data_IF_185699241931
#
_entry.id   IF_185699241931
#
_cell.length_a   1.000
_cell.length_b   1.000
_cell.length_c   1.000
_cell.angle_alpha   90.00
_cell.angle_beta   90.00
_cell.angle_gamma   90.00
#
_symmetry.space_group_name_H-M   'P 1'
#
loop_
_entity.id
_entity.type
_entity.pdbx_description
1 polymer ?
#
# COMPACT_ATOMS: atom_id res chain seq x y z
N UNK A 1 15.66 33.31 99.66
CA UNK A 1 15.13 34.01 100.64
C UNK A 1 13.50 33.33 100.64
N UNK A 2 13.22 32.70 101.83
CA UNK A 2 11.97 32.40 102.00
C UNK A 2 11.16 31.34 101.47
N UNK A 3 10.61 30.23 101.42
CA UNK A 3 10.42 29.44 102.44
C UNK A 3 8.93 28.32 102.00
N UNK A 4 9.14 27.37 102.73
CA UNK A 4 8.05 26.51 102.40
C UNK A 4 6.71 26.57 103.46
N UNK A 5 5.79 25.76 102.92
CA UNK A 5 4.86 24.86 103.76
C UNK A 5 3.37 26.03 103.75
N UNK A 6 2.08 24.60 103.51
CA UNK A 6 1.34 24.36 104.25
C UNK A 6 -0.14 25.09 104.82
N UNK A 7 -1.12 24.55 104.52
CA UNK A 7 -2.51 24.99 105.09
C UNK A 7 -3.44 24.21 104.33
N UNK A 8 -4.09 23.17 104.41
CA UNK A 8 -5.43 22.67 105.26
C UNK A 8 -6.45 23.10 104.65
N UNK A 9 -7.25 22.05 104.17
CA UNK A 9 -8.81 21.25 105.18
C UNK A 9 -9.56 21.89 105.57
N UNK A 10 -10.71 21.03 105.20
CA UNK A 10 -12.58 21.34 105.40
C UNK A 10 -13.31 20.55 104.55
N UNK A 11 -13.87 19.63 105.82
CA UNK A 11 -14.92 18.45 105.06
C UNK A 11 -16.19 18.98 105.33
N UNK A 12 -17.23 18.45 104.43
CA UNK A 12 -18.72 18.14 104.95
C UNK A 12 -19.33 19.01 103.82
N UNK A 13 -20.45 18.56 102.86
CA UNK A 13 -21.21 17.47 103.13
C UNK A 13 -21.77 16.85 101.91
N UNK A 14 -22.12 15.63 101.86
CA UNK A 14 -23.60 14.89 101.22
C UNK A 14 -23.84 15.30 99.99
N UNK A 15 -24.14 14.57 98.95
CA UNK A 15 -25.51 13.62 98.07
C UNK A 15 -26.42 14.46 98.22
N UNK A 16 -27.39 14.67 97.08
CA UNK A 16 -27.25 14.21 95.79
C UNK A 16 -28.05 14.54 94.36
N UNK A 17 -27.53 14.60 92.85
CA UNK A 17 -28.60 14.68 92.13
C UNK A 17 -27.82 14.26 90.95
N UNK A 18 -28.60 13.09 90.46
CA UNK A 18 -28.25 12.36 89.08
C UNK A 18 -28.27 12.92 88.03
N UNK A 19 -27.13 14.04 87.38
CA UNK A 19 -27.18 14.62 86.22
C UNK A 19 -26.76 13.39 85.09
N UNK A 20 -27.77 13.00 84.74
CA UNK A 20 -27.14 12.35 83.52
C UNK A 20 -26.46 12.87 82.04
N UNK A 21 -25.47 13.21 81.89
CA UNK A 21 -24.84 13.63 80.77
C UNK A 21 -24.52 12.14 79.97
N UNK A 22 -25.40 12.40 78.67
CA UNK A 22 -25.49 11.50 77.75
C UNK A 22 -24.05 11.90 76.79
N UNK A 23 -23.11 11.22 76.86
CA UNK A 23 -21.95 11.27 75.89
C UNK A 23 -22.55 10.95 74.29
N UNK A 24 -22.43 11.74 73.07
CA UNK A 24 -22.70 11.39 71.99
C UNK A 24 -21.80 10.22 71.29
N UNK A 25 -21.84 9.37 71.38
CA UNK A 25 -21.42 7.71 70.36
C UNK A 25 -20.97 8.60 69.53
N UNK A 26 -19.81 8.16 69.40
CA UNK A 26 -19.00 8.13 68.40
C UNK A 26 -19.58 7.59 66.79
N UNK A 27 -19.46 8.14 66.45
CA UNK A 27 -20.01 7.90 65.03
C UNK A 27 -18.81 7.27 64.32
N UNK A 28 -18.54 5.87 64.37
CA UNK A 28 -17.23 5.30 63.40
C UNK A 28 -17.58 5.85 61.98
N UNK A 29 -15.70 6.62 61.86
CA UNK A 29 -15.80 6.80 60.29
C UNK A 29 -15.85 6.20 59.47
N UNK A 30 -17.00 5.85 59.17
CA UNK A 30 -17.10 4.61 57.79
C UNK A 30 -16.72 5.27 56.54
N UNK A 31 -17.09 6.79 56.45
CA UNK A 31 -16.86 7.82 55.76
C UNK A 31 -15.06 7.80 55.24
N UNK A 32 -14.71 7.63 56.57
CA UNK A 32 -12.85 7.65 56.08
C UNK A 32 -12.50 6.39 55.17
N UNK A 33 -13.02 5.19 55.63
CA UNK A 33 -12.98 4.00 55.03
C UNK A 33 -13.38 3.77 53.89
N UNK A 34 -14.68 4.38 53.26
CA UNK A 34 -15.25 4.04 51.89
C UNK A 34 -14.40 5.31 51.44
N UNK A 35 -13.64 6.37 51.86
CA UNK A 35 -12.91 7.11 50.86
C UNK A 35 -11.83 6.60 50.86
N UNK A 36 -11.25 5.80 51.64
CA UNK A 36 -9.96 5.03 51.33
C UNK A 36 -10.17 3.96 50.61
N UNK A 37 -11.34 3.44 50.33
CA UNK A 37 -11.52 2.61 49.43
C UNK A 37 -12.05 2.43 47.96
N UNK A 38 -12.45 3.94 47.61
CA UNK A 38 -12.53 4.70 46.83
C UNK A 38 -11.62 5.25 45.85
N UNK A 39 -11.05 5.59 46.74
CA UNK A 39 -9.28 5.95 46.22
C UNK A 39 -8.37 4.93 45.96
N UNK A 40 -8.52 3.98 46.59
CA UNK A 40 -7.78 2.38 46.62
C UNK A 40 -8.41 1.83 44.99
N UNK A 41 -9.43 1.96 44.69
CA UNK A 41 -10.18 1.22 43.32
C UNK A 41 -9.79 2.42 42.66
N UNK A 42 -9.97 3.74 42.65
CA UNK A 42 -9.47 4.78 41.43
C UNK A 42 -8.51 4.63 41.19
N UNK A 43 -7.06 4.43 42.01
CA UNK A 43 -5.75 3.90 41.93
C UNK A 43 -5.51 2.93 41.22
N UNK A 44 -6.30 1.62 41.15
CA UNK A 44 -6.07 0.28 40.63
C UNK A 44 -6.78 0.23 39.61
N UNK A 45 -7.83 0.88 39.33
CA UNK A 45 -8.54 1.44 37.94
C UNK A 45 -7.43 2.04 36.94
N UNK A 46 -6.91 3.08 37.65
CA UNK A 46 -5.98 3.97 36.13
C UNK A 46 -4.81 2.94 36.25
N UNK A 47 -4.51 2.19 37.03
CA UNK A 47 -2.80 0.65 37.15
C UNK A 47 -3.39 0.23 36.06
N UNK A 48 -4.80 -0.81 35.93
CA UNK A 48 -5.28 -1.65 35.18
C UNK A 48 -5.53 -1.03 33.42
N UNK A 49 -6.50 0.08 33.44
CA UNK A 49 -6.56 0.81 32.51
C UNK A 49 -5.83 2.20 32.17
N UNK A 50 -4.71 2.07 32.24
CA UNK A 50 -4.00 3.43 31.73
C UNK A 50 -4.97 4.41 30.54
N UNK A 51 -4.75 5.28 30.80
CA UNK A 51 -5.44 6.15 29.36
C UNK A 51 -4.80 6.80 28.39
N UNK A 52 -5.57 5.87 26.96
CA UNK A 52 -4.68 5.38 26.30
C UNK A 52 -4.65 6.89 25.40
N UNK A 53 -4.89 8.13 25.96
CA UNK A 53 -5.25 9.66 25.33
C UNK A 53 -4.71 10.84 26.02
N UNK A 54 -4.29 11.39 25.46
CA UNK A 54 -3.43 12.78 26.56
C UNK A 54 -4.37 13.85 26.89
N UNK A 55 -5.12 13.52 25.77
CA UNK A 55 -6.54 14.63 25.98
C UNK A 55 -7.09 14.91 27.30
N UNK A 56 -7.43 13.80 27.86
CA UNK A 56 -8.11 13.86 29.06
C UNK A 56 -7.03 14.39 30.57
N UNK A 57 -5.92 14.33 30.59
CA UNK A 57 -4.73 15.19 31.17
C UNK A 57 -5.12 16.53 31.15
N UNK A 58 -5.34 17.34 30.34
CA UNK A 58 -5.22 18.58 29.62
C UNK A 58 -6.41 19.71 30.76
N UNK A 59 -7.78 18.95 31.14
CA UNK A 59 -8.99 19.47 32.18
C UNK A 59 -8.94 19.29 32.98
N UNK A 60 -7.71 18.91 33.96
CA UNK A 60 -7.34 18.91 35.73
C UNK A 60 -6.15 19.51 35.85
N UNK A 61 -5.08 19.73 35.30
CA UNK A 61 -4.18 20.12 35.63
C UNK A 61 -2.77 19.72 34.40
N UNK A 62 -2.76 21.40 34.08
CA UNK A 62 -1.32 21.61 33.17
C UNK A 62 -0.13 21.30 33.99
N UNK A 63 0.06 21.44 35.03
CA UNK A 63 1.08 21.33 35.64
C UNK A 63 1.37 20.10 36.22
N UNK A 64 0.94 19.28 36.24
CA UNK A 64 0.58 17.72 36.42
C UNK A 64 0.82 16.74 35.16
N UNK A 65 0.65 16.88 34.51
CA UNK A 65 1.06 16.32 33.32
C UNK A 65 2.21 16.02 32.68
N UNK A 66 3.28 17.20 33.29
CA UNK A 66 4.53 17.50 32.19
C UNK A 66 5.74 16.65 33.52
N UNK A 67 5.12 16.40 35.01
CA UNK A 67 5.63 15.81 36.13
C UNK A 67 5.45 13.82 35.54
N UNK A 68 4.44 13.70 35.17
CA UNK A 68 4.05 12.53 34.54
C UNK A 68 5.10 12.05 33.38
N UNK A 69 5.13 13.17 32.39
CA UNK A 69 5.94 12.54 30.83
C UNK A 69 7.43 12.53 31.24
N UNK A 70 8.55 13.32 32.69
CA UNK A 70 9.43 13.26 33.10
C UNK A 70 9.79 11.94 33.99
N UNK A 71 8.33 11.22 34.39
CA UNK A 71 8.38 9.91 35.18
C UNK A 71 8.04 8.69 34.76
N UNK A 72 7.67 8.88 33.60
CA UNK A 72 7.72 7.43 32.65
C UNK A 72 8.94 7.28 32.16
N UNK A 73 10.19 5.96 32.16
CA UNK A 73 11.18 5.97 31.98
C UNK A 73 10.86 6.09 30.17
N UNK A 74 11.61 6.76 29.93
CA UNK A 74 11.57 6.92 27.95
C UNK A 74 11.65 5.30 27.05
N UNK A 75 10.44 5.08 26.34
CA UNK A 75 10.27 3.88 25.84
C UNK A 75 11.54 3.79 24.89
N UNK A 76 12.41 3.02 25.86
CA UNK A 76 13.72 2.17 25.48
C UNK A 76 13.96 2.52 23.76
N UNK A 77 14.75 3.01 23.23
CA UNK A 77 14.95 3.10 21.58
C UNK A 77 15.31 2.11 21.68
N UNK A 78 14.44 1.29 21.09
CA UNK A 78 14.90 -0.16 20.16
C UNK A 78 16.33 -0.11 19.62
N UNK A 79 16.91 -1.04 20.18
CA UNK A 79 18.51 -1.71 19.27
C UNK A 79 18.06 -1.50 17.81
N UNK A 80 18.87 -1.38 17.22
CA UNK A 80 18.53 -1.68 15.51
C UNK A 80 19.48 -3.06 15.88
N UNK A 81 19.53 -4.15 14.26
CA UNK A 81 19.90 -5.46 14.29
C UNK A 81 21.23 -4.60 13.18
N UNK A 82 22.77 -5.32 13.18
CA UNK A 82 23.86 -5.22 12.36
C UNK A 82 23.38 -4.97 10.99
N UNK A 83 22.12 -5.57 10.52
CA UNK A 83 21.92 -5.07 9.05
C UNK A 83 21.08 -3.80 9.15
N UNK A 84 20.05 -3.68 10.24
CA UNK A 84 19.28 -2.27 9.90
C UNK A 84 20.66 -1.79 10.02
N UNK A 85 22.04 -1.33 10.91
CA UNK A 85 23.33 -0.24 11.13
C UNK A 85 23.58 -0.42 9.47
N UNK A 86 23.96 -1.61 9.22
CA UNK A 86 24.60 -1.48 7.92
C UNK A 86 23.94 -0.66 6.74
N UNK A 87 22.76 -1.39 6.89
CA UNK A 87 21.61 -0.73 5.59
C UNK A 87 21.25 1.31 5.72
N UNK A 88 20.93 1.52 6.95
CA UNK A 88 20.82 3.12 7.46
C UNK A 88 22.18 3.50 6.99
N UNK A 89 23.29 3.13 7.51
CA UNK A 89 25.00 3.93 7.42
C UNK A 89 25.01 3.99 5.32
N UNK A 90 24.50 2.71 4.78
CA UNK A 90 24.68 2.65 2.99
C UNK A 90 23.65 3.88 2.62
N UNK A 91 22.77 4.14 3.06
CA UNK A 91 21.43 4.76 2.44
C UNK A 91 22.12 6.10 2.95
N UNK A 92 21.87 6.25 3.76
CA UNK A 92 22.43 7.88 4.41
C UNK A 92 24.19 8.53 3.94
N UNK A 93 24.63 7.62 3.54
CA UNK A 93 25.88 7.83 2.66
C UNK A 93 25.66 8.19 1.14
N UNK A 94 24.81 7.42 1.04
CA UNK A 94 24.41 7.67 -0.47
C UNK A 94 23.30 9.17 -0.74
N UNK A 95 22.53 9.00 0.76
CA UNK A 95 21.69 10.52 0.46
C UNK A 95 22.43 11.65 0.35
N UNK A 96 23.65 11.59 1.37
CA UNK A 96 24.39 12.81 1.89
C UNK A 96 25.47 12.81 0.84
N UNK A 97 26.04 12.40 -0.08
CA UNK A 97 26.94 12.17 -1.23
C UNK A 97 26.27 13.82 -1.75
N UNK A 98 27.00 14.30 -2.52
CA UNK A 98 26.89 15.16 -3.72
C UNK A 98 26.23 14.65 -4.92
N UNK A 99 25.10 15.42 -5.34
CA UNK A 99 24.49 15.10 -6.91
C UNK A 99 25.28 15.05 -7.89
N UNK A 100 25.17 13.77 -8.98
CA UNK A 100 26.25 13.84 -10.14
C UNK A 100 25.66 14.76 -10.77
N UNK A 101 26.42 15.60 -10.99
CA UNK A 101 26.33 16.89 -12.92
C UNK A 101 26.73 16.17 -13.52
N UNK A 102 25.19 16.49 -14.37
CA UNK A 102 25.53 16.14 -15.89
C UNK A 102 25.40 17.89 -16.36
N UNK A 103 26.23 17.76 -17.72
CA UNK A 103 26.20 19.17 -18.54
C UNK A 103 24.82 18.97 -19.19
N UNK A 104 24.16 18.24 -19.53
CA UNK A 104 22.85 17.47 -20.33
C UNK A 104 21.95 16.83 -19.91
N UNK A 105 21.70 16.95 -18.51
CA UNK A 105 20.19 16.09 -17.78
C UNK A 105 18.86 15.78 -18.23
N UNK A 106 18.98 14.24 -18.12
CA UNK A 106 18.14 13.18 -19.01
C UNK A 106 16.87 12.89 -18.25
N UNK A 107 15.78 12.85 -18.56
CA UNK A 107 14.67 12.33 -17.66
C UNK A 107 14.59 10.87 -18.73
N UNK A 108 14.85 9.76 -17.50
CA UNK A 108 14.62 8.18 -18.07
C UNK A 108 12.84 7.59 -17.74
N UNK A 109 12.17 7.94 -19.09
CA UNK A 109 11.17 7.11 -19.29
C UNK A 109 10.84 5.46 -19.38
N UNK A 110 10.56 5.11 -18.37
CA UNK A 110 10.26 3.71 -18.59
C UNK A 110 9.58 3.22 -18.29
N UNK A 111 8.74 2.11 -19.35
CA UNK A 111 7.59 1.60 -19.79
C UNK A 111 7.80 0.37 -19.03
N UNK A 112 6.58 0.23 -18.01
CA UNK A 112 6.26 -1.47 -17.64
C UNK A 112 4.97 -1.99 -18.38
N UNK A 113 4.66 -2.87 -18.81
CA UNK A 113 3.90 -3.39 -19.76
C UNK A 113 3.64 -4.75 -19.68
N UNK A 114 2.20 -5.33 -20.04
CA UNK A 114 1.84 -6.43 -20.63
C UNK A 114 2.27 -6.84 -21.96
N UNK A 115 2.09 -6.05 -22.96
CA UNK A 115 2.42 -6.23 -24.61
C UNK A 115 2.97 -5.06 -24.76
N UNK A 116 2.61 -4.95 -26.51
CA UNK A 116 3.01 -3.32 -27.18
C UNK A 116 2.57 -2.22 -26.40
N UNK A 117 2.64 -1.23 -26.72
CA UNK A 117 2.50 0.64 -26.55
C UNK A 117 1.62 0.77 -27.36
N UNK A 118 0.10 0.94 -27.25
CA UNK A 118 -0.98 1.37 -27.64
C UNK A 118 -0.80 2.70 -28.12
N UNK A 119 -0.01 3.69 -27.30
CA UNK A 119 0.04 5.06 -27.55
C UNK A 119 1.36 5.44 -27.97
N UNK A 120 1.91 4.54 -28.45
CA UNK A 120 3.56 4.76 -28.74
C UNK A 120 3.65 6.06 -30.07
N UNK A 121 2.71 6.30 -30.67
CA UNK A 121 2.52 7.55 -31.73
C UNK A 121 2.28 8.61 -30.73
N UNK A 122 1.54 8.61 -29.96
CA UNK A 122 1.43 9.60 -29.12
C UNK A 122 2.33 9.86 -28.28
N UNK A 123 3.23 9.39 -27.65
CA UNK A 123 4.54 9.26 -27.35
C UNK A 123 5.85 9.80 -28.66
N UNK A 124 5.82 9.11 -29.54
CA UNK A 124 6.55 9.33 -30.73
C UNK A 124 6.73 11.34 -30.77
N UNK A 125 5.06 11.94 -30.54
CA UNK A 125 4.60 13.38 -31.08
C UNK A 125 4.95 14.28 -29.81
N UNK A 126 5.36 13.39 -28.44
CA UNK A 126 5.83 13.84 -27.02
C UNK A 126 7.24 14.08 -27.41
N UNK A 127 8.00 13.20 -27.83
CA UNK A 127 9.50 13.60 -27.71
C UNK A 127 9.84 14.30 -28.92
N UNK A 128 8.80 14.33 -29.83
CA UNK A 128 9.68 14.97 -30.95
C UNK A 128 10.49 16.48 -30.98
N UNK A 129 11.61 16.40 -31.03
CA UNK A 129 12.52 17.70 -31.29
C UNK A 129 13.34 17.71 -29.96
N UNK A 130 13.13 16.82 -29.01
CA UNK A 130 13.63 16.69 -27.53
C UNK A 130 15.14 15.73 -27.18
N UNK A 131 15.50 15.08 -28.08
CA UNK A 131 16.58 14.31 -28.13
C UNK A 131 17.47 14.61 -27.54
N UNK A 132 18.33 13.96 -26.53
CA UNK A 132 19.25 14.45 -25.53
C UNK A 132 18.85 14.46 -24.43
N UNK A 133 17.38 15.07 -24.48
CA UNK A 133 16.97 15.43 -22.96
C UNK A 133 16.39 14.42 -22.01
N UNK A 134 15.95 12.86 -22.99
CA UNK A 134 15.11 11.57 -22.22
C UNK A 134 15.68 10.05 -22.82
N UNK A 135 15.62 9.56 -22.53
CA UNK A 135 16.35 8.11 -22.40
C UNK A 135 14.94 7.57 -22.13
N UNK A 136 14.73 6.09 -23.07
CA UNK A 136 13.74 5.35 -23.00
C UNK A 136 14.01 4.03 -22.44
N UNK A 137 12.85 3.39 -22.07
CA UNK A 137 13.38 1.51 -21.36
C UNK A 137 11.73 1.13 -21.39
N UNK A 138 12.00 -0.25 -21.99
CA UNK A 138 10.54 -1.03 -21.48
C UNK A 138 11.32 -2.22 -21.30
N UNK A 139 10.46 -2.52 -20.36
CA UNK A 139 10.00 -3.86 -20.02
C UNK A 139 9.00 -4.21 -20.29
N UNK A 140 8.44 -5.31 -21.61
CA UNK A 140 7.41 -6.08 -21.78
C UNK A 140 7.13 -7.55 -21.30
N UNK A 141 6.25 -7.71 -20.21
CA UNK A 141 6.08 -9.11 -19.53
C UNK A 141 5.64 -10.25 -19.79
N UNK A 142 5.25 -10.49 -20.55
CA UNK A 142 4.90 -11.52 -21.78
C UNK A 142 5.09 -11.94 -23.34
N UNK A 143 4.82 -10.74 -23.90
CA UNK A 143 5.18 -10.60 -25.35
C UNK A 143 6.29 -9.78 -25.80
N UNK A 144 7.31 -10.02 -26.20
CA UNK A 144 8.32 -9.04 -27.19
C UNK A 144 7.44 -7.70 -27.76
N UNK A 145 7.50 -6.42 -28.12
CA UNK A 145 6.86 -5.96 -28.70
C UNK A 145 7.77 -5.61 -29.85
N UNK A 146 6.82 -5.24 -30.67
CA UNK A 146 7.11 -4.69 -32.05
C UNK A 146 7.30 -3.33 -32.05
N UNK A 147 7.96 -2.72 -31.95
CA UNK A 147 8.07 -0.77 -31.96
C UNK A 147 8.12 -0.72 -33.44
N UNK A 148 7.56 0.74 -33.88
CA UNK A 148 7.43 0.96 -34.99
C UNK A 148 8.09 2.14 -34.77
N UNK A 149 8.01 3.12 -33.91
CA UNK A 149 8.75 4.51 -33.69
C UNK A 149 9.87 4.03 -33.45
N UNK A 150 10.87 5.48 -33.75
CA UNK A 150 12.69 5.32 -33.70
C UNK A 150 13.03 5.46 -32.00
N UNK A 151 12.07 5.84 -31.23
CA UNK A 151 12.37 6.83 -29.87
C UNK A 151 12.11 5.28 -28.88
N UNK A 152 11.73 3.72 -29.28
CA UNK A 152 11.10 3.06 -28.83
C UNK A 152 11.89 1.60 -29.02
N UNK A 153 12.24 1.53 -30.65
CA UNK A 153 13.06 0.68 -31.40
C UNK A 153 14.41 0.12 -30.44
N UNK A 154 14.90 -0.62 -30.03
CA UNK A 154 15.80 -1.29 -29.97
C UNK A 154 16.09 -0.61 -28.23
N UNK A 155 15.02 -0.23 -27.38
CA UNK A 155 14.51 -0.13 -26.08
C UNK A 155 14.36 -1.34 -25.16
N UNK A 156 14.01 -2.29 -25.69
CA UNK A 156 13.59 -3.34 -24.80
C UNK A 156 14.92 -3.92 -23.81
N UNK A 157 14.31 -3.85 -22.27
CA UNK A 157 15.53 -4.27 -21.64
C UNK A 157 15.19 -5.86 -20.90
N UNK A 158 15.64 -6.39 -20.53
CA UNK A 158 15.90 -8.05 -20.34
C UNK A 158 14.36 -8.33 -19.39
N UNK A 159 13.49 -8.49 -20.10
CA UNK A 159 11.60 -8.87 -19.24
C UNK A 159 12.08 -10.10 -18.85
N UNK A 160 11.24 -10.51 -17.55
CA UNK A 160 10.78 -11.74 -16.62
C UNK A 160 9.34 -11.38 -16.81
N UNK A 161 8.74 -12.85 -16.23
CA UNK A 161 7.14 -12.89 -16.33
C UNK A 161 6.79 -11.73 -14.69
N UNK A 162 6.08 -10.86 -15.40
CA UNK A 162 5.45 -10.11 -13.45
C UNK A 162 4.01 -10.13 -13.69
N UNK A 163 3.94 -10.41 -11.85
CA UNK A 163 2.39 -10.99 -11.36
C UNK A 163 2.02 -9.63 -10.69
N UNK A 164 0.74 -8.98 -10.84
CA UNK A 164 0.38 -8.26 -9.56
C UNK A 164 0.26 -8.14 -8.24
N UNK A 165 0.73 -7.44 -7.55
CA UNK A 165 1.01 -7.76 -5.97
C UNK A 165 1.51 -8.01 -5.54
N UNK A 166 3.12 -8.72 -6.37
CA UNK A 166 3.95 -10.34 -6.32
C UNK A 166 4.84 -9.17 -6.07
N UNK A 167 6.10 -9.63 -5.44
CA UNK A 167 7.31 -9.18 -5.78
C UNK A 167 8.27 -9.01 -7.06
N UNK A 168 7.87 -9.92 -8.10
CA UNK A 168 8.14 -9.84 -9.01
C UNK A 168 7.56 -8.84 -9.81
N UNK A 169 6.59 -7.74 -9.62
CA UNK A 169 6.72 -6.32 -10.15
C UNK A 169 7.48 -5.45 -9.87
N UNK A 170 8.24 -5.61 -8.61
CA UNK A 170 9.27 -4.84 -7.95
C UNK A 170 10.28 -4.87 -8.59
N UNK A 171 10.40 -6.33 -8.84
CA UNK A 171 12.18 -7.12 -9.59
C UNK A 171 11.96 -6.30 -10.85
N UNK A 172 10.89 -6.48 -11.55
CA UNK A 172 10.85 -5.55 -13.15
C UNK A 172 10.84 -4.18 -13.24
N UNK A 173 10.29 -3.45 -11.98
CA UNK A 173 10.81 -1.80 -11.65
C UNK A 173 12.12 -1.52 -11.24
N UNK A 174 12.82 -2.59 -10.38
CA UNK A 174 14.08 -2.43 -9.81
C UNK A 174 15.25 -2.79 -11.78
N UNK A 175 14.55 -3.74 -12.22
CA UNK A 175 15.04 -3.92 -13.53
C UNK A 175 15.27 -2.70 -14.28
N UNK A 176 14.27 -1.97 -14.71
CA UNK A 176 14.06 -0.78 -15.15
C UNK A 176 14.72 0.45 -14.55
N UNK A 177 15.00 0.49 -13.16
CA UNK A 177 16.24 1.39 -12.75
C UNK A 177 17.52 1.16 -12.81
N UNK A 178 17.83 -0.23 -12.51
CA UNK A 178 18.92 -0.54 -12.98
C UNK A 178 19.99 -0.77 -14.39
N UNK A 179 19.33 -0.60 -15.40
CA UNK A 179 19.19 -0.05 -16.88
C UNK A 179 19.11 1.51 -16.98
N UNK A 180 18.53 1.68 -16.40
CA UNK A 180 18.18 3.37 -16.81
C UNK A 180 19.47 4.17 -15.59
N UNK A 181 20.08 3.66 -14.57
CA UNK A 181 20.99 4.35 -14.04
C UNK A 181 22.57 4.34 -14.48
N UNK A 182 22.46 3.03 -15.65
CA UNK A 182 23.86 3.09 -16.63
C UNK A 182 24.15 4.58 -17.23
N UNK A 183 23.46 5.16 -17.90
CA UNK A 183 23.28 6.35 -18.24
C UNK A 183 23.57 7.82 -17.20
N UNK A 184 24.58 8.29 -16.66
CA UNK A 184 25.12 9.12 -16.22
C UNK A 184 24.32 10.42 -16.12
N UNK A 185 23.63 10.83 -17.29
CA UNK A 185 23.01 11.90 -17.45
C UNK A 185 21.63 11.99 -17.26
N UNK A 186 21.23 10.84 -16.50
CA UNK A 186 19.54 10.16 -16.22
C UNK A 186 19.52 10.56 -15.05
N UNK A 187 18.84 11.80 -14.44
CA UNK A 187 18.47 12.52 -13.45
C UNK A 187 17.35 12.16 -12.46
N UNK A 188 16.34 12.06 -13.34
CA UNK A 188 14.99 11.76 -12.73
C UNK A 188 14.96 10.97 -13.68
N UNK A 189 13.70 9.66 -13.15
CA UNK A 189 13.13 8.46 -13.44
C UNK A 189 11.61 8.13 -13.43
N UNK A 190 11.02 7.82 -14.08
CA UNK A 190 9.19 7.86 -14.22
C UNK A 190 9.05 6.51 -14.69
N UNK A 191 8.36 5.80 -14.02
CA UNK A 191 7.80 4.57 -14.40
C UNK A 191 6.24 4.62 -14.64
N UNK A 192 5.87 4.27 -16.01
CA UNK A 192 4.75 4.79 -16.64
C UNK A 192 4.47 2.99 -17.48
N UNK A 193 3.11 3.05 -17.71
CA UNK A 193 2.40 1.80 -18.26
C UNK A 193 2.12 1.96 -19.50
N UNK A 194 1.74 0.96 -20.35
CA UNK A 194 0.84 0.88 -21.52
C UNK A 194 0.06 2.30 -21.63
N UNK A 195 -1.19 2.36 -20.73
CA UNK A 195 -1.98 2.79 -20.32
C UNK A 195 -1.42 4.39 -20.10
N UNK A 196 -0.38 4.67 -19.71
CA UNK A 196 -0.58 6.11 -20.01
C UNK A 196 -0.48 6.79 -21.03
N UNK A 197 -0.60 8.24 -20.47
CA UNK A 197 -0.83 9.83 -21.32
C UNK A 197 -0.13 10.80 -20.93
N UNK A 198 0.51 11.55 -21.43
CA UNK A 198 1.15 12.89 -20.50
C UNK A 198 0.55 13.92 -21.03
N UNK A 199 -0.23 14.94 -19.70
CA UNK A 199 -0.77 15.51 -19.74
C UNK A 199 -0.50 17.35 -20.01
N UNK A 200 0.78 17.25 -20.15
CA UNK A 200 1.63 18.76 -20.83
C UNK A 200 2.63 17.96 -22.08
N UNK A 201 2.96 19.51 -22.87
CA UNK A 201 4.37 19.14 -23.21
C UNK A 201 5.42 18.82 -23.07
N UNK A 202 6.54 18.02 -23.95
CA UNK A 202 7.57 17.73 -23.11
C UNK A 202 8.19 18.76 -22.16
N UNK A 203 8.57 20.29 -22.74
CA UNK A 203 9.76 20.89 -21.91
C UNK A 203 8.96 21.48 -20.46
N UNK A 204 7.42 21.11 -20.45
CA UNK A 204 6.95 21.37 -19.58
C UNK A 204 7.13 20.31 -17.99
N UNK A 205 7.16 18.90 -18.71
CA UNK A 205 7.29 17.67 -17.55
C UNK A 205 8.84 18.02 -17.60
N UNK A 206 9.71 18.09 -18.57
CA UNK A 206 11.12 17.99 -18.90
C UNK A 206 11.60 19.12 -17.10
N UNK A 207 11.04 20.70 -17.07
CA UNK A 207 11.49 21.41 -16.58
C UNK A 207 10.61 21.43 -15.05
N UNK A 208 9.63 20.89 -14.96
CA UNK A 208 9.00 20.33 -13.89
C UNK A 208 9.94 19.12 -12.59
N UNK A 209 10.33 18.37 -13.77
CA UNK A 209 10.91 16.72 -12.99
C UNK A 209 12.80 16.98 -12.83
N UNK A 210 13.33 17.77 -13.82
CA UNK A 210 14.17 17.99 -13.41
C UNK A 210 14.57 19.03 -12.54
N UNK A 211 14.03 19.95 -12.24
CA UNK A 211 14.15 21.54 -11.19
C UNK A 211 13.63 20.98 -9.99
N UNK A 212 12.86 19.74 -10.05
CA UNK A 212 12.58 19.09 -8.33
C UNK A 212 13.47 19.06 -7.27
N UNK A 213 13.28 19.58 -6.08
CA UNK A 213 14.21 18.65 -5.01
C UNK A 213 13.68 17.45 -4.62
N UNK A 214 12.35 17.13 -4.85
CA UNK A 214 11.68 16.19 -3.94
C UNK A 214 11.50 15.05 -5.21
N UNK A 215 11.38 13.64 -4.82
CA UNK A 215 10.86 12.16 -5.48
C UNK A 215 9.41 12.48 -5.27
N UNK A 216 8.60 11.93 -6.23
CA UNK A 216 7.02 11.72 -6.33
C UNK A 216 6.82 10.42 -6.30
N UNK A 217 6.73 9.97 -5.32
CA UNK A 217 5.83 8.21 -4.33
C UNK A 217 5.04 8.75 -3.37
N UNK A 218 3.83 8.03 -3.85
CA UNK A 218 2.81 8.30 -3.22
C UNK A 218 2.66 7.78 -1.94
N UNK A 219 2.94 8.24 -0.52
CA UNK A 219 2.80 7.27 0.57
C UNK A 219 1.72 7.93 1.84
N UNK A 220 0.96 7.15 2.28
CA UNK A 220 -0.64 7.47 3.14
C UNK A 220 -0.74 5.93 4.04
N UNK A 221 -0.94 6.07 4.94
CA UNK A 221 -1.75 5.34 5.98
C UNK A 221 -3.19 4.86 5.96
N UNK A 222 -3.36 3.78 5.85
CA UNK A 222 -5.37 3.46 5.43
C UNK A 222 -5.60 1.73 6.28
N UNK A 223 -5.40 2.60 7.45
CA UNK A 223 -5.78 1.37 8.50
C UNK A 223 -7.14 0.84 8.48
N UNK A 224 -7.70 0.39 7.31
CA UNK A 224 -8.61 -0.37 6.67
C UNK A 224 -8.10 -1.60 5.86
N UNK A 225 -8.95 -2.56 5.27
CA UNK A 225 -8.82 -3.78 5.24
C UNK A 225 -8.03 -3.54 3.86
N UNK A 226 -7.14 -2.51 2.79
CA UNK A 226 -6.77 -2.34 1.74
C UNK A 226 -5.42 -1.71 1.67
N UNK A 227 -5.07 -1.74 3.18
CA UNK A 227 -3.96 -1.14 3.79
C UNK A 227 -3.22 -2.04 5.12
N UNK A 228 -3.28 -1.33 5.90
CA UNK A 228 -2.41 -1.64 6.97
C UNK A 228 -3.31 -3.49 8.07
N UNK A 229 -4.69 -3.20 6.98
CA UNK A 229 -5.10 -4.46 6.97
C UNK A 229 -4.27 -5.77 6.74
N UNK A 230 -3.81 -5.70 5.46
CA UNK A 230 -2.90 -6.37 5.12
C UNK A 230 -1.44 -6.75 5.52
N UNK A 231 -1.13 -6.36 6.56
CA UNK A 231 0.01 -5.86 7.46
C UNK A 231 0.26 -7.33 7.89
N UNK A 232 1.99 -7.83 7.72
CA UNK A 232 2.25 -8.90 8.66
C UNK A 232 3.17 -8.58 9.51
N UNK A 233 2.43 -9.65 10.50
CA UNK A 233 3.62 -9.64 11.91
C UNK A 233 5.04 -9.88 12.22
N UNK A 234 5.11 -10.52 10.94
CA UNK A 234 6.54 -11.39 10.12
C UNK A 234 7.76 -10.19 9.78
N UNK A 235 6.93 -9.12 9.58
CA UNK A 235 8.13 -8.13 9.17
C UNK A 235 8.38 -7.31 10.04
N UNK A 236 8.03 -7.53 11.55
CA UNK A 236 8.48 -7.16 12.62
C UNK A 236 10.11 -7.51 13.02
N UNK A 237 10.75 -6.62 13.55
CA UNK A 237 10.83 -5.59 14.13
C UNK A 237 10.78 -4.42 13.38
N UNK A 238 11.85 -5.08 12.20
CA UNK A 238 12.68 -4.04 11.10
C UNK A 238 11.62 -2.93 10.23
N UNK A 239 10.18 -3.51 9.67
CA UNK A 239 9.06 -2.68 9.69
C UNK A 239 8.21 -2.86 10.56
N UNK A 240 7.74 -1.76 11.74
CA UNK A 240 6.54 -1.90 12.39
C UNK A 240 5.14 -1.63 11.72
N UNK A 241 4.26 -1.87 12.11
CA UNK A 241 2.31 -2.10 11.44
C UNK A 241 2.55 -0.19 11.54
N UNK A 242 2.96 0.48 12.35
CA UNK A 242 3.06 2.13 12.29
C UNK A 242 3.57 2.53 10.74
N UNK A 243 4.44 1.91 10.39
CA UNK A 243 5.11 2.67 9.54
C UNK A 243 4.86 1.67 8.66
N UNK A 244 4.33 1.05 8.27
CA UNK A 244 3.54 0.42 6.89
C UNK A 244 2.56 1.11 6.34
N UNK A 245 2.96 1.53 4.89
CA UNK A 245 2.51 2.75 4.36
C UNK A 245 1.98 2.03 2.89
N UNK A 246 0.86 2.76 2.74
CA UNK A 246 0.51 2.23 1.12
C UNK A 246 0.49 3.75 0.05
N UNK A 247 0.21 3.15 -1.27
CA UNK A 247 0.44 4.43 -2.20
C UNK A 247 0.51 3.48 -3.46
N UNK A 248 0.12 4.45 -4.48
CA UNK A 248 0.18 4.11 -5.87
C UNK A 248 1.54 3.17 -6.44
N UNK A 249 1.86 2.47 -7.29
CA UNK A 249 2.67 1.51 -7.61
C UNK A 249 3.73 2.60 -8.66
N UNK A 250 2.75 3.75 -9.33
CA UNK A 250 3.65 4.31 -10.57
C UNK A 250 4.37 5.46 -9.52
N UNK A 251 5.94 5.74 -9.78
CA UNK A 251 6.81 6.72 -9.27
C UNK A 251 7.40 7.61 -10.21
N UNK A 252 7.95 8.78 -10.00
CA UNK A 252 8.69 9.56 -10.43
C UNK A 252 9.86 10.02 -9.53
N UNK A 253 10.92 9.59 -9.39
CA UNK A 253 12.16 9.70 -8.19
C UNK A 253 13.77 10.43 -9.03
N UNK A 254 14.20 10.41 -8.15
CA UNK A 254 15.68 11.42 -8.93
C UNK A 254 16.53 10.67 -8.65
N UNK A 255 18.02 10.55 -9.44
CA UNK A 255 18.77 9.38 -9.31
C UNK A 255 19.04 8.96 -8.06
N UNK A 256 19.43 9.72 -6.52
CA UNK A 256 19.75 8.97 -5.50
C UNK A 256 18.55 8.54 -4.71
N UNK A 257 17.54 8.71 -5.15
CA UNK A 257 16.28 7.78 -4.17
C UNK A 257 16.37 6.31 -5.65
N UNK A 258 16.68 6.12 -6.94
CA UNK A 258 16.63 4.96 -7.73
C UNK A 258 17.47 4.22 -7.36
N UNK A 259 19.08 5.27 -6.78
CA UNK A 259 20.18 4.25 -6.32
C UNK A 259 20.20 3.59 -5.10
N UNK A 260 19.32 4.22 -3.82
CA UNK A 260 18.98 3.68 -2.71
C UNK A 260 17.77 2.70 -2.80
N UNK A 261 17.10 2.54 -3.77
CA UNK A 261 16.05 1.27 -4.23
C UNK A 261 16.50 0.63 -4.79
N UNK A 262 17.52 1.09 -5.39
CA UNK A 262 18.47 -0.85 -5.72
C UNK A 262 19.15 -1.25 -4.68
N UNK A 263 19.90 -0.42 -4.00
CA UNK A 263 20.56 -0.58 -2.53
C UNK A 263 20.20 -1.43 -1.87
N UNK A 264 18.84 -1.24 -1.41
CA UNK A 264 17.93 -1.26 -0.89
C UNK A 264 17.52 -2.97 -0.54
N UNK A 265 18.35 -4.46 0.56
CA UNK A 265 18.47 -5.57 0.34
C UNK A 265 16.98 -5.91 1.39
N UNK A 266 17.91 -5.14 2.71
CA UNK A 266 16.56 -5.32 4.15
C UNK A 266 15.44 -5.27 3.86
N UNK A 267 14.74 -4.18 3.57
CA UNK A 267 13.13 -4.02 3.70
C UNK A 267 12.70 -4.90 2.40
N UNK A 268 13.06 -4.45 1.49
CA UNK A 268 12.64 -5.38 -0.01
C UNK A 268 12.85 -6.97 0.62
N UNK A 269 13.55 -7.57 1.26
CA UNK A 269 13.68 -8.61 1.30
C UNK A 269 12.56 -9.42 2.58
N UNK A 270 11.79 -8.33 3.29
CA UNK A 270 11.06 -8.48 3.79
C UNK A 270 9.35 -8.20 3.56
N UNK A 271 9.34 -7.48 2.61
CA UNK A 271 7.98 -7.80 1.10
C UNK A 271 8.37 -8.76 -0.03
N UNK A 272 9.57 -9.18 0.05
CA UNK A 272 9.92 -10.55 -1.30
C UNK A 272 9.15 -11.43 0.24
N UNK A 273 9.45 -11.68 1.02
CA UNK A 273 9.35 -12.83 2.04
C UNK A 273 8.16 -13.13 2.20
N UNK A 274 6.94 -11.94 2.82
CA UNK A 274 6.09 -12.20 3.54
C UNK A 274 4.58 -11.58 2.76
N UNK A 275 4.89 -11.00 1.56
CA UNK A 275 3.87 -10.46 0.67
C UNK A 275 3.61 -11.42 -0.25
N UNK A 276 3.10 -12.77 0.52
CA UNK A 276 2.53 -13.91 -0.03
C UNK A 276 1.01 -14.14 -0.02
N UNK A 277 0.54 -15.30 -0.46
CA UNK A 277 -1.05 -15.50 -0.43
C UNK A 277 -0.78 -16.09 0.92
N UNK A 278 -1.62 -15.83 1.68
CA UNK A 278 -1.74 -16.20 3.11
C UNK A 278 -3.07 -17.47 2.71
N UNK A 279 -3.08 -18.98 3.14
CA UNK A 279 -4.02 -19.85 2.85
C UNK A 279 -4.89 -19.46 4.42
N UNK A 280 -5.59 -18.92 4.54
CA UNK A 280 -6.37 -19.02 5.12
C UNK A 280 -7.04 -20.06 6.24
N UNK A 281 -6.35 -21.05 6.91
CA UNK A 281 -6.30 -22.50 7.40
C UNK A 281 -8.07 -22.64 7.88
N UNK A 282 -9.28 -22.79 7.05
CA UNK A 282 -10.20 -22.65 7.15
C UNK A 282 -10.86 -24.04 7.96
N UNK A 283 -10.25 -24.16 9.13
CA UNK A 283 -10.25 -25.65 9.20
C UNK A 283 -10.73 -25.81 11.06
N UNK A 284 -11.60 -25.42 11.76
CA UNK A 284 -12.02 -25.29 12.55
C UNK A 284 -13.42 -25.23 13.12
N UNK A 285 -14.13 -24.57 12.26
CA UNK A 285 -15.71 -24.43 12.43
C UNK A 285 -16.42 -25.75 11.43
N UNK A 286 -15.99 -25.83 9.93
CA UNK A 286 -16.40 -27.22 9.73
C UNK A 286 -16.21 -28.31 9.90
N UNK A 287 -15.24 -29.08 11.57
CA UNK A 287 -14.78 -30.19 12.07
C UNK A 287 -15.96 -31.18 12.66
N UNK A 288 -17.00 -30.26 13.59
CA UNK A 288 -18.02 -30.76 13.95
C UNK A 288 -18.88 -30.63 13.22
N UNK A 289 -19.26 -30.16 11.79
CA UNK A 289 -20.33 -30.56 11.21
C UNK A 289 -20.71 -31.62 10.00
N UNK A 290 -19.52 -32.69 9.74
CA UNK A 290 -19.69 -33.28 8.89
C UNK A 290 -19.33 -34.76 8.76
N UNK A 291 -20.57 -35.66 9.27
CA UNK A 291 -20.60 -37.00 9.36
C UNK A 291 -19.47 -37.59 8.30
N UNK A 292 -19.21 -38.84 9.41
CA UNK A 292 -18.24 -39.72 8.07
C UNK A 292 -18.90 -40.25 6.89
N UNK A 293 -18.35 -39.80 5.83
CA UNK A 293 -18.93 -40.07 4.26
C UNK A 293 -17.75 -39.46 3.00
N UNK A 294 -17.07 -38.23 3.22
CA UNK A 294 -17.00 -37.89 1.84
C UNK A 294 -15.37 -37.06 2.09
N UNK A 295 -14.70 -38.21 2.58
CA UNK A 295 -13.22 -38.23 2.26
C UNK A 295 -12.43 -38.35 0.57
N UNK A 296 -12.98 -39.12 -0.09
CA UNK A 296 -12.29 -39.46 -1.14
C UNK A 296 -12.34 -38.06 -2.67
N UNK A 297 -13.02 -37.29 -2.45
CA UNK A 297 -13.60 -36.99 -3.63
C UNK A 297 -13.03 -35.22 -3.72
N UNK A 298 -11.87 -34.82 -2.86
CA UNK A 298 -11.31 -33.71 -2.98
C UNK A 298 -9.84 -34.18 -3.26
N UNK A 299 -8.86 -34.73 -3.00
CA UNK A 299 -7.63 -34.97 -3.21
C UNK A 299 -7.29 -35.22 -4.49
N UNK A 300 -7.87 -35.30 -5.71
CA UNK A 300 -7.46 -35.30 -7.21
C UNK A 300 -7.64 -34.52 -7.88
N UNK A 301 -7.23 -33.44 -8.09
CA UNK A 301 -7.02 -32.33 -9.18
C UNK A 301 -5.40 -31.51 -8.87
N UNK A 302 -4.07 -32.59 -8.91
CA UNK A 302 -2.86 -31.61 -8.35
C UNK A 302 -2.05 -32.90 -8.92
N UNK A 303 -2.32 -33.62 -10.31
CA UNK A 303 -1.46 -34.60 -11.13
C UNK A 303 -1.96 -34.30 -12.20
N UNK A 304 -0.93 -34.24 -13.66
CA UNK A 304 -1.62 -34.42 -14.94
C UNK A 304 -1.33 -36.18 -15.07
N UNK A 305 -2.15 -36.04 -16.44
CA UNK A 305 -1.33 -37.18 -17.50
C UNK A 305 -1.23 -38.21 -16.85
N UNK A 306 -2.00 -39.37 -16.81
CA UNK A 306 -2.20 -40.45 -17.28
C UNK A 306 -4.16 -41.53 -17.64
N UNK A 307 -3.90 -42.14 -18.49
CA UNK A 307 -5.41 -42.28 -18.84
C UNK A 307 -6.58 -43.39 -18.05
N UNK A 308 -7.59 -43.38 -18.25
CA UNK A 308 -8.30 -44.91 -17.14
C UNK A 308 -8.57 -46.38 -18.08
N UNK A 309 -8.41 -47.07 -16.57
CA UNK A 309 -8.70 -48.27 -16.17
C UNK A 309 -10.54 -48.16 -16.12
N UNK A 310 -10.85 -49.57 -16.76
CA UNK A 310 -12.18 -49.27 -16.65
C UNK A 310 -13.03 -50.42 -15.70
N UNK A 311 -14.20 -50.32 -15.61
CA UNK A 311 -15.26 -51.24 -14.41
C UNK A 311 -15.49 -51.04 -13.25
N UNK A 312 -16.85 -50.38 -12.70
CA UNK A 312 -17.94 -50.62 -12.95
C UNK A 312 -19.24 -49.12 -13.21
N UNK A 313 -20.40 -49.43 -13.52
CA UNK A 313 -20.97 -50.41 -14.40
C UNK A 313 -22.11 -49.62 -15.26
N UNK A 314 -22.33 -50.29 -15.85
CA UNK A 314 -24.21 -50.10 -16.51
C UNK A 314 -24.69 -48.81 -17.13
N UNK A 315 -24.96 -48.84 -18.20
CA UNK A 315 -25.85 -48.46 -18.95
C UNK A 315 -25.72 -48.54 -20.88
N UNK A 316 -26.07 -48.58 -21.57
CA UNK A 316 -26.40 -48.32 -23.01
C UNK A 316 -24.70 -48.88 -23.99
N UNK A 317 -25.03 -49.46 -24.52
CA UNK A 317 -24.09 -49.85 -25.64
C UNK A 317 -24.20 -48.93 -27.05
N UNK A 318 -23.64 -48.05 -27.47
CA UNK A 318 -23.54 -47.77 -28.93
C UNK A 318 -22.28 -48.23 -29.25
N UNK A 319 -21.86 -48.61 -30.84
CA UNK A 319 -20.88 -48.79 -30.89
C UNK A 319 -19.97 -47.54 -32.00
N UNK A 320 -19.11 -47.57 -32.00
CA UNK A 320 -18.42 -46.68 -32.94
C UNK A 320 -17.22 -47.88 -33.69
N UNK A 321 -17.31 -48.52 -34.18
CA UNK A 321 -15.89 -49.57 -34.72
C UNK A 321 -14.89 -47.88 -35.81
N UNK A 322 -13.71 -48.31 -35.49
CA UNK A 322 -12.46 -47.61 -35.95
C UNK A 322 -12.36 -48.36 -37.12
N UNK A 323 -12.21 -48.38 -38.97
CA UNK A 323 -11.58 -48.84 -39.63
C UNK A 323 -10.67 -47.51 -40.07
N UNK A 324 -9.18 -47.89 -40.15
CA UNK A 324 -8.23 -47.09 -40.54
C UNK A 324 -7.47 -47.60 -41.26
N UNK A 325 -8.12 -47.08 -42.72
CA UNK A 325 -7.15 -46.83 -43.90
C UNK A 325 -7.02 -45.83 -45.05
N UNK A 326 -5.30 -45.46 -44.83
CA UNK A 326 -5.00 -44.46 -45.32
C UNK A 326 -5.84 -43.43 -46.38
N UNK A 327 -5.13 -42.46 -46.72
CA UNK A 327 -5.00 -41.43 -47.94
C UNK A 327 -6.03 -40.39 -47.80
N UNK A 328 -5.69 -38.98 -48.34
CA UNK A 328 -6.86 -38.30 -48.94
C UNK A 328 -6.89 -36.72 -48.81
N UNK A 329 -7.11 -35.68 -49.82
CA UNK A 329 -6.95 -34.49 -49.16
C UNK A 329 -8.66 -34.41 -48.83
N UNK A 330 -8.96 -33.94 -48.14
CA UNK A 330 -10.31 -33.13 -47.65
C UNK A 330 -10.66 -32.62 -46.22
N UNK A 331 -10.92 -31.03 -46.08
CA UNK A 331 -11.33 -30.70 -45.07
C UNK A 331 -12.56 -31.19 -43.97
N UNK A 332 -11.93 -30.77 -42.86
CA UNK A 332 -12.91 -31.25 -41.94
C UNK A 332 -13.49 -30.02 -41.30
N UNK A 333 -14.64 -29.96 -40.94
CA UNK A 333 -15.18 -28.52 -40.93
C UNK A 333 -15.77 -28.95 -39.23
N UNK A 334 -15.50 -27.96 -38.18
CA UNK A 334 -15.54 -27.94 -36.72
C UNK A 334 -17.57 -28.09 -36.37
N UNK A 335 -18.22 -28.55 -36.34
CA UNK A 335 -19.50 -28.34 -35.59
C UNK A 335 -19.59 -28.28 -34.52
N UNK A 336 -19.84 -27.07 -34.25
CA UNK A 336 -20.49 -26.70 -32.54
C UNK A 336 -20.55 -27.61 -31.71
N UNK A 337 -19.67 -27.55 -30.50
CA UNK A 337 -19.91 -27.66 -29.27
C UNK A 337 -21.39 -27.28 -28.68
N UNK A 338 -21.91 -28.14 -27.77
CA UNK A 338 -23.46 -27.89 -27.30
C UNK A 338 -23.68 -26.22 -26.28
N UNK A 339 -24.46 -25.89 -26.70
CA UNK A 339 -24.70 -23.96 -25.61
C UNK A 339 -24.23 -24.43 -23.65
N UNK A 340 -24.78 -25.69 -23.62
CA UNK A 340 -24.72 -26.38 -22.15
C UNK A 340 -23.17 -25.97 -21.57
N UNK A 341 -22.01 -26.98 -22.60
CA UNK A 341 -21.25 -26.87 -22.22
C UNK A 341 -19.86 -25.44 -22.69
N UNK A 342 -20.58 -24.67 -23.73
CA UNK A 342 -20.20 -23.29 -23.51
C UNK A 342 -20.84 -22.51 -22.16
N UNK A 343 -21.87 -23.17 -22.19
CA UNK A 343 -22.08 -22.36 -20.53
C UNK A 343 -21.70 -22.39 -19.50
N UNK A 344 -21.67 -23.82 -19.19
CA UNK A 344 -20.46 -24.29 -17.55
C UNK A 344 -19.52 -24.04 -17.70
N UNK A 345 -18.89 -24.01 -19.02
CA UNK A 345 -16.89 -23.05 -19.03
C UNK A 345 -16.79 -21.89 -19.30
N UNK A 346 -17.88 -21.21 -19.26
CA UNK A 346 -18.21 -19.60 -18.82
C UNK A 346 -18.76 -18.94 -17.48
N UNK A 347 -19.66 -20.18 -16.82
CA UNK A 347 -19.68 -20.15 -15.45
C UNK A 347 -18.52 -20.61 -14.89
N UNK A 348 -17.85 -21.48 -15.56
CA UNK A 348 -17.02 -21.61 -14.53
C UNK A 348 -15.48 -20.86 -14.53
N UNK A 349 -15.41 -19.83 -15.81
CA UNK A 349 -14.47 -19.19 -16.03
C UNK A 349 -15.08 -17.78 -15.05
N UNK A 350 -16.32 -17.15 -15.28
CA UNK A 350 -16.65 -16.25 -14.55
C UNK A 350 -16.86 -16.40 -13.10
N UNK A 351 -17.29 -17.40 -12.56
CA UNK A 351 -17.06 -17.61 -11.18
C UNK A 351 -15.33 -17.93 -10.62
N UNK A 352 -14.82 -18.84 -11.47
CA UNK A 352 -12.95 -18.69 -11.06
C UNK A 352 -12.33 -17.42 -10.64
N UNK A 353 -12.89 -16.44 -11.93
CA UNK A 353 -12.91 -15.04 -11.93
C UNK A 353 -13.10 -14.44 -10.56
N UNK A 354 -14.54 -14.70 -10.21
CA UNK A 354 -15.12 -14.04 -9.06
C UNK A 354 -14.81 -14.19 -7.91
N UNK A 355 -14.50 -15.61 -7.43
CA UNK A 355 -14.02 -15.96 -6.54
C UNK A 355 -12.44 -15.30 -6.35
N UNK A 356 -11.73 -15.08 -7.35
CA UNK A 356 -10.47 -13.78 -7.05
C UNK A 356 -11.05 -12.62 -6.77
N UNK A 357 -11.84 -11.93 -6.65
CA UNK A 357 -12.61 -10.62 -6.54
C UNK A 357 -13.30 -10.72 -5.41
N UNK A 358 -13.70 -11.03 -4.48
CA UNK A 358 -14.48 -10.94 -3.22
C UNK A 358 -13.85 -10.35 -2.21
N UNK A 359 -13.88 -9.15 -0.91
CA UNK A 359 -13.64 -8.39 -0.62
C UNK A 359 -13.53 -9.26 0.61
N UNK A 360 -12.04 -9.66 1.23
CA UNK A 360 -11.93 -10.38 2.26
C UNK A 360 -12.22 -11.89 2.76
N UNK A 361 -11.74 -12.06 1.18
CA UNK A 361 -11.08 -13.22 0.94
C UNK A 361 -9.92 -13.31 -0.19
N UNK A 362 -8.88 -12.11 -0.26
CA UNK A 362 -7.85 -12.28 -0.35
C UNK A 362 -6.56 -12.42 0.22
N UNK A 363 -6.81 -13.51 0.36
CA UNK A 363 -5.74 -14.52 1.67
C UNK A 363 -4.48 -14.31 0.86
N UNK A 364 -4.03 -12.67 0.79
CA UNK A 364 -2.72 -12.10 0.45
C UNK A 364 -1.97 -11.39 1.28
N UNK A 365 -1.07 -10.98 2.35
CA UNK A 365 -0.59 -10.24 3.43
C UNK A 365 0.38 -9.06 1.96
N UNK A 366 0.19 -8.03 1.93
CA UNK A 366 0.32 -6.82 1.43
C UNK A 366 0.21 -7.43 -0.30
N UNK A 367 0.45 -6.35 -0.78
CA UNK A 367 0.76 -5.79 -1.97
C UNK A 367 1.94 -5.45 -2.72
N UNK A 368 2.67 -5.77 -3.16
CA UNK A 368 3.84 -5.40 -3.03
C UNK A 368 4.31 -3.87 -3.53
N UNK A 369 3.84 -3.94 -5.36
CA UNK A 369 4.23 -2.71 -5.80
C UNK A 369 3.26 -1.51 -5.01
N UNK A 370 2.36 -2.15 -3.93
CA UNK A 370 1.44 -1.02 -3.85
C UNK A 370 2.24 -0.51 -2.19
N UNK A 371 3.05 -1.52 -1.47
CA UNK A 371 3.53 -1.00 -0.14
C UNK A 371 4.74 -1.09 -0.02
N UNK A 372 5.90 -1.59 -0.60
CA UNK A 372 7.16 -1.42 -0.53
C UNK A 372 7.78 0.10 -0.47
N UNK A 373 7.93 0.26 -1.44
CA UNK A 373 8.09 2.22 -2.14
C UNK A 373 7.49 3.13 -0.94
N UNK A 374 6.79 2.83 -0.83
CA UNK A 374 5.67 4.17 0.23
C UNK A 374 6.82 4.03 1.97
N UNK A 375 6.44 2.33 2.24
CA UNK A 375 7.02 1.62 3.56
C UNK A 375 8.23 2.24 3.53
N UNK A 376 9.13 1.75 2.48
CA UNK A 376 10.77 2.48 2.30
C UNK A 376 11.16 3.56 2.51
N UNK A 377 10.36 4.30 1.64
CA UNK A 377 10.71 5.90 1.66
C UNK A 377 9.49 6.76 2.93
N UNK A 378 9.06 6.21 3.37
CA UNK A 378 8.48 6.63 4.82
C UNK A 378 9.47 6.29 5.64
N UNK A 379 10.18 5.15 5.81
CA UNK A 379 11.66 5.07 6.69
C UNK A 379 12.62 5.20 7.04
N UNK A 380 13.06 5.42 5.66
CA UNK A 380 14.44 6.33 5.33
C UNK A 380 14.48 7.52 4.74
N UNK A 381 13.74 8.02 4.33
CA UNK A 381 14.03 9.70 3.60
C UNK A 381 11.96 10.50 3.41
N UNK A 382 11.43 10.04 4.33
CA UNK A 382 9.72 10.68 4.76
C UNK A 382 9.85 12.36 4.01
N UNK A 383 11.26 13.05 3.95
CA UNK A 383 11.23 14.42 3.64
C UNK A 383 11.49 14.73 2.19
N UNK A 384 12.15 13.31 1.91
CA UNK A 384 12.49 13.88 0.49
C UNK A 384 11.73 13.27 -0.85
N UNK A 385 10.12 12.53 -0.32
CA UNK A 385 9.31 12.39 -1.16
C UNK A 385 8.13 13.51 -1.07
N UNK A 386 7.15 13.39 -1.51
CA UNK A 386 5.99 14.17 -1.74
C UNK A 386 5.03 13.77 -0.80
N UNK A 387 4.62 12.16 -0.68
CA UNK A 387 3.37 11.89 -0.71
C UNK A 387 2.24 11.93 -1.89
N UNK A 388 2.51 12.07 -2.64
CA UNK A 388 1.99 11.58 -3.94
C UNK A 388 2.39 11.69 -5.40
N UNK A 389 2.01 10.71 -6.16
CA UNK A 389 2.49 10.33 -7.62
C UNK A 389 2.34 11.89 -8.80
N UNK A 390 3.02 11.75 -9.77
CA UNK A 390 2.64 12.52 -10.68
C UNK A 390 1.67 11.82 -11.67
N UNK A 391 1.00 10.69 -11.21
CA UNK A 391 0.04 10.08 -12.12
C UNK A 391 -1.49 10.15 -11.68
N UNK A 392 -2.42 10.49 -12.58
CA UNK A 392 -3.84 10.72 -11.91
C UNK A 392 -4.58 9.39 -12.49
N UNK A 393 -5.00 8.80 -11.51
CA UNK A 393 -6.23 7.69 -12.10
C UNK A 393 -7.88 8.43 -11.04
N UNK A 394 -8.36 8.01 -11.87
CA UNK A 394 -10.05 7.95 -11.55
C UNK A 394 -10.49 7.14 -10.92
N UNK A 395 -10.93 7.17 -9.23
CA UNK A 395 -11.58 6.40 -8.59
C UNK A 395 -13.09 6.69 -8.26
N UNK A 396 -13.28 7.55 -8.94
CA UNK A 396 -14.87 8.19 -8.21
C UNK A 396 -16.05 6.71 -8.70
N UNK A 397 -15.50 5.66 -9.71
CA UNK A 397 -16.39 4.47 -9.35
C UNK A 397 -16.47 3.64 -7.93
N UNK A 398 -15.12 3.59 -7.44
CA UNK A 398 -15.31 2.82 -6.18
C UNK A 398 -14.63 1.05 -6.10
N UNK A 399 -14.42 0.93 -7.87
CA UNK A 399 -14.26 -0.60 -7.48
C UNK A 399 -12.39 -0.69 -7.41
N UNK A 400 -12.18 -2.02 -7.52
CA UNK A 400 -10.90 -2.48 -6.78
C UNK A 400 -10.09 -1.81 -8.16
N UNK A 401 -10.22 -1.43 -9.06
CA UNK A 401 -9.44 -0.99 -10.27
C UNK A 401 -9.94 0.79 -10.44
N UNK A 402 -9.25 1.29 -11.06
CA UNK A 402 -9.67 3.23 -11.32
C UNK A 402 -10.45 2.96 -12.54
N UNK A 403 -11.20 3.30 -12.74
CA UNK A 403 -12.18 3.79 -14.11
C UNK A 403 -10.99 4.12 -15.37
N UNK A 404 -11.52 3.07 -16.56
CA UNK A 404 -11.32 3.21 -17.41
C UNK A 404 -11.52 4.08 -18.55
N UNK A 405 -10.71 4.67 -19.42
CA UNK A 405 -11.47 5.99 -20.43
C UNK A 405 -11.53 5.39 -21.84
N UNK A 406 -12.37 5.28 -22.14
CA UNK A 406 -13.03 4.70 -23.83
C UNK A 406 -13.00 6.06 -24.85
N UNK A 407 -12.46 5.66 -25.74
CA UNK A 407 -12.72 6.76 -27.16
C UNK A 407 -13.68 7.89 -27.01
N UNK A 408 -14.59 7.39 -26.36
CA UNK A 408 -16.49 8.73 -25.73
C UNK A 408 -15.44 9.60 -25.18
N UNK A 409 -14.72 8.95 -24.45
CA UNK A 409 -14.73 9.66 -22.62
C UNK A 409 -13.38 10.56 -22.49
N UNK A 410 -12.58 10.70 -23.75
CA UNK A 410 -11.58 11.46 -24.16
C UNK A 410 -12.02 13.12 -24.89
N UNK A 411 -12.01 13.66 -24.13
CA UNK A 411 -12.82 15.06 -23.95
C UNK A 411 -11.45 16.44 -24.06
N UNK A 412 -11.53 17.18 -24.35
CA UNK A 412 -10.81 18.49 -24.17
C UNK A 412 -11.13 18.94 -22.69
N UNK A 413 -12.42 18.40 -22.20
CA UNK A 413 -12.75 19.19 -20.69
C UNK A 413 -12.35 18.46 -19.74
N UNK A 414 -11.82 16.29 -20.30
CA UNK A 414 -11.57 15.32 -19.43
C UNK A 414 -10.63 15.79 -18.85
N UNK A 415 -9.50 16.19 -20.20
CA UNK A 415 -8.30 16.75 -20.27
C UNK A 415 -8.18 17.92 -19.17
N UNK A 416 -8.51 19.08 -19.25
CA UNK A 416 -8.37 20.26 -18.55
C UNK A 416 -8.89 19.92 -17.25
N UNK A 417 -9.79 19.22 -17.03
CA UNK A 417 -9.97 19.18 -15.48
C UNK A 417 -9.13 18.43 -14.82
N UNK A 418 -8.28 17.35 -14.96
CA UNK A 418 -7.19 16.42 -14.80
C UNK A 418 -6.18 17.68 -14.46
N UNK A 419 -5.99 17.99 -15.23
CA UNK A 419 -4.53 19.29 -15.30
C UNK A 419 -5.17 20.53 -14.44
N UNK A 420 -6.06 20.21 -13.85
CA UNK A 420 -6.50 21.58 -13.00
C UNK A 420 -6.64 21.01 -11.95
N UNK A 421 -6.37 20.04 -11.51
CA UNK A 421 -6.49 19.10 -9.55
C UNK A 421 -4.85 19.65 -9.37
N UNK A 422 -5.27 20.44 -8.02
CA UNK A 422 -4.48 21.25 -7.03
C UNK A 422 -3.91 20.39 -5.53
N UNK A 423 -5.07 19.40 -5.61
CA UNK A 423 -4.92 18.44 -4.35
C UNK A 423 -4.54 16.95 -4.82
N UNK A 424 -3.97 15.80 -4.23
CA UNK A 424 -3.99 14.65 -4.29
C UNK A 424 -4.75 14.13 -2.82
N UNK A 425 -5.99 13.22 -2.95
CA UNK A 425 -6.88 13.05 -1.68
C UNK A 425 -6.87 11.42 -2.01
N UNK A 426 -6.52 10.97 -0.57
CA UNK A 426 -6.94 9.32 -0.24
C UNK A 426 -8.07 9.24 0.73
N UNK A 427 -8.92 8.22 0.15
CA UNK A 427 -9.89 8.07 1.50
C UNK A 427 -9.47 6.71 1.96
N UNK A 428 -9.50 6.28 2.98
CA UNK A 428 -9.43 5.41 3.99
C UNK A 428 -10.05 4.09 3.95
N UNK A 429 -9.34 2.90 3.64
CA UNK A 429 -10.23 1.62 3.64
C UNK A 429 -11.49 1.07 4.49
N UNK A 430 -11.06 1.43 5.60
CA UNK A 430 -11.90 1.15 6.68
C UNK A 430 -13.78 1.78 6.37
N UNK A 431 -14.11 2.05 7.99
CA UNK A 431 -15.63 2.58 7.62
C UNK A 431 -15.51 3.45 8.13
N UNK A 432 -14.85 4.35 8.74
CA UNK A 432 -14.91 5.89 8.70
C UNK A 432 -14.97 6.58 7.47
N UNK A 433 -14.11 6.51 6.40
CA UNK A 433 -13.93 7.02 5.57
C UNK A 433 -13.25 8.46 5.43
N UNK A 434 -12.35 8.43 6.02
CA UNK A 434 -11.17 9.65 6.34
C UNK A 434 -10.76 10.04 5.05
N UNK A 435 -11.03 11.10 5.06
CA UNK A 435 -10.28 11.75 3.77
C UNK A 435 -8.86 12.64 3.88
N UNK A 436 -7.84 11.94 3.71
CA UNK A 436 -6.08 12.92 3.58
C UNK A 436 -6.22 13.35 2.36
N UNK A 437 -5.53 14.45 2.37
CA UNK A 437 -4.81 15.20 1.44
C UNK A 437 -4.13 16.28 1.53
N UNK A 438 -3.69 16.09 0.40
CA UNK A 438 -1.89 16.84 0.05
C UNK A 438 -1.73 17.81 -1.10
N UNK A 439 -1.87 18.88 -0.48
CA UNK A 439 -1.80 20.32 -1.66
C UNK A 439 -0.22 20.04 -2.16
N UNK A 440 -0.73 20.29 -3.59
CA UNK A 440 0.38 19.98 -4.29
C UNK A 440 1.61 21.03 -5.11
N UNK A 441 2.07 21.53 -3.62
CA UNK A 441 2.69 22.31 -3.10
C UNK A 441 4.57 22.29 -3.53
N UNK A 442 5.01 22.89 -4.31
CA UNK A 442 6.60 22.79 -4.58
C UNK A 442 6.95 23.86 -3.94
N UNK A 443 7.83 24.16 -3.02
CA UNK A 443 8.46 25.43 -2.24
C UNK A 443 7.56 26.64 -2.13
N UNK A 444 6.48 26.02 -1.49
CA UNK A 444 4.88 26.92 -0.71
C UNK A 444 4.43 27.24 -2.14
N UNK A 445 4.58 27.20 -3.57
CA UNK A 445 3.95 27.23 -4.87
C UNK A 445 3.55 26.37 -5.48
N UNK A 446 1.84 26.73 -5.85
CA UNK A 446 1.14 25.57 -6.47
C UNK A 446 1.34 25.26 -7.90
N UNK A 447 1.40 23.89 -7.45
CA UNK A 447 2.12 23.09 -9.02
C UNK A 447 0.62 22.35 -9.24
N UNK A 448 0.58 21.48 -10.35
CA UNK A 448 -0.59 20.61 -11.01
C UNK A 448 0.10 19.35 -10.21
N UNK A 449 -0.25 18.67 -9.70
CA UNK A 449 -0.68 17.40 -8.80
C UNK A 449 0.13 16.12 -9.84
N UNK A 450 -0.24 16.14 -11.20
CA UNK A 450 -0.25 15.45 -12.39
C UNK A 450 0.45 15.86 -13.46
N UNK A 451 1.63 14.76 -13.83
CA UNK A 451 1.83 15.21 -15.38
C UNK A 451 1.78 14.26 -16.12
N UNK A 452 1.02 13.54 -15.73
CA UNK A 452 0.60 11.76 -16.39
C UNK A 452 -1.12 11.73 -15.63
N UNK A 453 -1.51 11.10 -16.96
CA UNK A 453 -2.92 9.85 -16.50
C UNK A 453 -2.62 9.09 -16.75
N UNK A 454 -3.52 8.11 -16.23
CA UNK A 454 -3.73 5.80 -16.65
C UNK A 454 -5.16 6.01 -16.97
N UNK A 455 -5.21 4.33 -17.27
CA UNK A 455 -6.22 3.72 -17.96
C UNK A 455 -7.11 4.23 -19.19
N UNK A 456 -6.81 4.55 -19.79
CA UNK A 456 -6.53 4.87 -21.08
C UNK A 456 -7.14 3.78 -22.08
N UNK A 457 -7.65 3.23 -22.96
CA UNK A 457 -8.12 2.07 -23.42
C UNK A 457 -7.10 2.44 -24.86
N UNK A 458 -6.65 1.21 -26.00
CA UNK A 458 -6.12 1.71 -27.04
C UNK A 458 -7.17 2.42 -28.06
N UNK A 459 -8.77 2.10 -28.20
CA UNK A 459 -9.43 3.25 -29.05
C UNK A 459 -9.09 4.59 -28.38
N UNK A 460 -8.40 5.19 -27.81
CA UNK A 460 -8.55 6.47 -27.08
C UNK A 460 -7.77 7.29 -28.05
N UNK A 461 -6.66 6.82 -28.87
CA UNK A 461 -5.40 6.84 -29.49
C UNK A 461 -5.91 8.17 -30.11
N UNK A 462 -5.99 8.10 -31.51
CA UNK A 462 -7.28 8.99 -32.24
C UNK A 462 -7.75 10.07 -31.56
N UNK A 463 -8.43 10.09 -30.90
CA UNK A 463 -8.86 11.31 -29.83
C UNK A 463 -7.93 12.21 -29.15
N UNK A 464 -7.12 11.35 -27.94
CA UNK A 464 -5.78 11.67 -27.64
C UNK A 464 -4.74 12.55 -28.81
N UNK A 465 -4.68 12.25 -30.00
CA UNK A 465 -3.39 12.79 -30.92
C UNK A 465 -4.28 13.91 -31.68
N UNK A 466 -5.73 13.95 -31.91
CA UNK A 466 -6.38 15.15 -32.12
C UNK A 466 -6.48 15.87 -31.10
N UNK A 467 -6.53 15.82 -29.91
CA UNK A 467 -6.59 17.44 -28.69
C UNK A 467 -5.15 17.68 -28.28
N UNK A 468 -4.24 16.72 -28.61
CA UNK A 468 -2.91 16.62 -28.01
C UNK A 468 -2.37 18.37 -28.07
N UNK A 469 -2.47 19.31 -29.07
CA UNK A 469 -2.62 19.99 -29.73
C UNK A 469 -2.69 21.48 -28.70
N UNK A 470 -3.76 20.78 -28.53
CA UNK A 470 -4.62 22.06 -27.31
C UNK A 470 -4.56 21.71 -26.24
N UNK A 471 -4.25 20.68 -25.26
CA UNK A 471 -3.68 20.75 -23.94
C UNK A 471 -2.60 20.80 -23.89
N UNK A 472 -1.56 20.15 -24.29
CA UNK A 472 -0.88 20.61 -23.50
C UNK A 472 0.55 21.70 -23.81
N UNK A 473 -0.75 23.09 -24.90
CA UNK A 473 -0.12 24.35 -24.97
C UNK A 473 0.33 25.11 -23.52
N UNK A 474 0.56 24.68 -21.99
CA UNK A 474 1.24 25.07 -21.12
C UNK A 474 2.34 24.11 -21.04
#
# INVERSE_FOLDING_TARGET
MKTAQTGRLGMGDMQNLHGARHRPPLKRPLWIIVLVSLISIFIIGAYVYPPQSSAACYIFSSRGCKAISDWLPPVPTREYTDEEVASHLVIREILNAPPLQSESPKVAFMFLTPYSLPFEKLWEKFFHGHEGKFSVYVHASKDKPVHVSRYFVNRDVRSDQVIWGKISMVDAEKRLLANALEDPDNQHFVLLSESCVPLYNFDYIYNHLINTNVSFVDSFEDPGPHGNGRYSEHMSPEIEKKDFRKGAQWFSMKRQHAVIVLADHLYYSKFRDYCKRVFSRFNSVLRNHMVEGDWFSIFTITKGVEGPTYEEMGIGRVSWGVDCKGGGVGGLQLKGASSAERDEERIFKEEVVYLQWLPGLEGRNCIADEHYLPTFFHLIDPGGIANWSVTHVDWSERKWHPKSYKAQDVTYGLLKNITSIQESVHVTSDEKKEVQRWPCLWNGIQKPCYLFARKFLPEALDKLMNHFANYTTI
#
